data_IF_293565130419
#
_entry.id   IF_293565130419
#
_cell.length_a   1.000
_cell.length_b   1.000
_cell.length_c   1.000
_cell.angle_alpha   90.00
_cell.angle_beta   90.00
_cell.angle_gamma   90.00
#
_symmetry.space_group_name_H-M   'P 1'
#
loop_
_entity.id
_entity.type
_entity.pdbx_description
1 polymer ?
#
# COMPACT_ATOMS: atom_id res chain seq x y z
N UNK A 1 13.16 1.25 6.69
CA UNK A 1 13.93 3.01 7.37
C UNK A 1 12.76 3.29 8.51
N UNK A 2 13.77 3.45 9.70
CA UNK A 2 12.67 4.23 10.99
C UNK A 2 12.80 5.32 10.77
N UNK A 3 11.46 6.30 10.74
CA UNK A 3 11.31 7.58 10.66
C UNK A 3 11.09 8.01 11.91
N UNK A 4 12.22 8.29 12.52
CA UNK A 4 12.36 9.41 14.50
C UNK A 4 12.10 10.83 14.03
N UNK A 5 11.30 11.16 14.42
CA UNK A 5 10.67 12.58 14.97
C UNK A 5 10.61 13.72 13.72
N UNK A 6 10.93 13.57 12.79
CA UNK A 6 11.06 14.89 11.76
C UNK A 6 9.30 14.80 11.08
N UNK A 7 8.89 15.97 11.04
CA UNK A 7 7.57 16.03 10.49
C UNK A 7 7.15 15.08 9.34
N UNK A 8 6.10 13.93 9.19
CA UNK A 8 5.98 13.37 8.27
C UNK A 8 5.03 14.20 7.34
N UNK A 9 5.54 14.80 5.85
CA UNK A 9 4.93 15.47 5.29
C UNK A 9 4.27 14.21 4.41
N UNK A 10 3.24 14.93 3.66
CA UNK A 10 2.55 13.93 2.45
C UNK A 10 3.73 13.78 1.24
N UNK A 11 4.82 14.69 0.96
CA UNK A 11 5.75 13.97 -0.02
C UNK A 11 6.93 12.64 0.53
N UNK A 12 7.36 12.90 1.97
CA UNK A 12 7.73 11.98 2.30
C UNK A 12 7.04 10.76 2.43
N UNK A 13 5.65 10.49 3.01
CA UNK A 13 4.98 9.78 2.78
C UNK A 13 4.87 8.65 1.38
N UNK A 14 4.80 10.02 0.37
CA UNK A 14 4.46 9.19 -0.95
C UNK A 14 5.82 8.31 -1.37
N UNK A 15 6.81 9.23 -1.41
CA UNK A 15 8.30 8.69 -1.71
C UNK A 15 8.34 7.12 -1.11
N UNK A 16 8.21 7.24 0.19
CA UNK A 16 8.78 5.45 0.93
C UNK A 16 7.45 4.53 0.53
N UNK A 17 6.35 5.00 0.12
CA UNK A 17 4.79 4.37 -0.17
C UNK A 17 5.98 4.23 -1.85
N UNK A 18 6.12 4.57 -2.23
CA UNK A 18 6.70 4.36 -3.91
C UNK A 18 8.04 3.41 -3.67
N UNK A 19 8.83 3.66 -3.03
CA UNK A 19 10.44 2.95 -3.21
C UNK A 19 10.23 1.55 -2.34
N UNK A 20 9.13 1.59 -1.06
CA UNK A 20 8.89 0.65 -0.22
C UNK A 20 7.66 -0.26 -0.24
N UNK A 21 6.67 0.08 -0.97
CA UNK A 21 5.20 -0.44 -0.47
C UNK A 21 5.25 -0.58 1.06
N UNK A 22 5.33 -0.11 1.84
CA UNK A 22 5.14 -0.24 3.48
C UNK A 22 5.66 1.06 4.53
N UNK A 23 5.26 1.76 5.31
CA UNK A 23 6.05 1.86 6.20
C UNK A 23 5.86 1.89 7.76
N UNK A 24 6.62 1.84 8.37
CA UNK A 24 6.92 1.06 9.96
C UNK A 24 7.26 2.81 10.77
N UNK A 25 6.03 2.43 11.89
CA UNK A 25 5.79 4.06 12.72
C UNK A 25 5.63 4.23 13.76
N UNK A 26 5.70 4.59 15.05
CA UNK A 26 5.67 4.47 16.49
C UNK A 26 4.48 4.36 16.51
N UNK A 27 3.60 3.61 17.33
CA UNK A 27 2.28 3.25 17.79
C UNK A 27 1.58 4.84 18.12
N UNK A 28 2.60 5.72 18.94
CA UNK A 28 2.20 7.10 18.91
C UNK A 28 2.02 7.96 18.18
N UNK A 29 2.69 7.72 16.57
CA UNK A 29 2.25 8.46 15.39
C UNK A 29 1.10 7.86 14.79
N UNK A 30 0.78 6.87 15.12
CA UNK A 30 -0.54 6.24 14.32
C UNK A 30 -1.63 7.02 13.69
N UNK A 31 -2.42 7.74 14.71
CA UNK A 31 -3.18 8.57 14.54
C UNK A 31 -3.07 9.36 13.45
N UNK A 32 -2.30 10.16 13.93
CA UNK A 32 -1.72 11.12 12.46
C UNK A 32 -1.78 10.87 11.12
N UNK A 33 -0.95 9.39 11.06
CA UNK A 33 -0.91 8.83 9.68
C UNK A 33 -2.16 8.50 8.79
N UNK A 34 -2.76 7.75 9.85
CA UNK A 34 -3.75 7.39 9.57
C UNK A 34 -5.34 8.47 9.23
N UNK A 35 -5.32 9.39 9.61
CA UNK A 35 -6.37 10.68 9.31
C UNK A 35 -4.79 11.29 8.07
N UNK A 36 -4.02 11.47 8.03
CA UNK A 36 -4.08 11.57 6.55
C UNK A 36 -3.89 10.81 5.79
N UNK A 37 -4.15 9.60 5.28
CA UNK A 37 -4.28 8.86 4.30
C UNK A 37 -5.95 8.90 4.54
N UNK A 38 -6.64 8.87 5.72
CA UNK A 38 -8.35 9.47 5.39
C UNK A 38 -8.47 10.49 5.09
N UNK A 39 -8.04 11.42 5.06
CA UNK A 39 -8.17 13.00 4.67
C UNK A 39 -8.09 13.05 3.47
N UNK A 40 -6.89 11.98 2.96
CA UNK A 40 -6.58 11.97 1.23
C UNK A 40 -7.27 11.08 0.27
N UNK A 41 -8.55 9.92 1.32
CA UNK A 41 -9.44 9.21 1.22
C UNK A 41 -8.56 8.01 0.10
N UNK A 42 -7.49 7.68 0.56
CA UNK A 42 -6.62 6.22 0.29
C UNK A 42 -6.76 5.41 1.07
N UNK A 43 -6.86 5.51 2.45
CA UNK A 43 -6.97 4.95 3.89
C UNK A 43 -7.18 3.40 3.61
N UNK A 44 -8.20 3.05 2.34
CA UNK A 44 -9.24 1.98 2.01
C UNK A 44 -7.68 0.94 1.25
N UNK A 45 -6.88 1.51 0.56
CA UNK A 45 -5.73 1.11 0.00
C UNK A 45 -4.68 0.34 0.70
N UNK A 46 -4.72 0.25 2.32
CA UNK A 46 -3.77 -0.42 3.29
C UNK A 46 -4.35 -1.06 3.94
N UNK A 47 -3.55 -2.44 4.71
CA UNK A 47 -3.57 -2.74 5.41
C UNK A 47 -2.47 -2.31 6.52
N UNK A 48 -3.08 -2.22 7.99
CA UNK A 48 -2.38 -1.85 9.16
C UNK A 48 -2.25 -2.94 10.11
N UNK A 49 -0.89 -2.80 10.47
CA UNK A 49 -0.64 -4.13 11.26
C UNK A 49 0.11 -3.54 12.75
N UNK A 50 -0.53 -4.42 14.18
CA UNK A 50 0.13 -3.47 15.21
C UNK A 50 0.96 -4.13 15.89
N UNK A 51 2.01 -3.98 15.89
CA UNK A 51 3.04 -4.54 17.11
C UNK A 51 3.48 -3.99 18.00
N UNK A 52 3.91 -4.43 19.41
CA UNK A 52 4.32 -3.85 20.38
C UNK A 52 5.08 -2.47 20.08
N UNK A 53 4.96 -1.44 20.40
CA UNK A 53 5.52 0.11 20.14
C UNK A 53 4.83 0.59 18.78
N UNK A 54 5.08 -0.43 17.32
CA UNK A 54 4.97 0.19 16.37
C UNK A 54 3.93 0.05 15.59
N UNK A 55 3.60 0.21 14.40
CA UNK A 55 2.66 -0.14 13.87
C UNK A 55 3.14 0.18 12.14
N UNK A 56 2.75 -1.07 11.14
CA UNK A 56 3.18 -1.30 10.19
C UNK A 56 1.27 -0.60 9.33
N UNK A 57 2.26 0.04 8.43
CA UNK A 57 1.19 0.03 7.18
C UNK A 57 1.44 -0.47 5.35
N UNK A 58 1.05 -0.83 5.12
CA UNK A 58 1.24 -1.72 4.01
C UNK A 58 0.64 -1.91 2.80
N UNK A 59 0.63 -1.66 1.95
CA UNK A 59 -0.43 -1.92 0.46
C UNK A 59 -1.47 -2.89 0.28
N UNK A 60 -2.40 -2.91 0.19
CA UNK A 60 -3.85 -4.23 0.49
C UNK A 60 -3.39 -5.20 -0.81
N UNK A 61 -2.63 -5.98 -0.40
CA UNK A 61 -2.38 -7.12 -1.98
C UNK A 61 -3.42 -7.96 -2.10
N UNK A 62 -3.75 -8.46 -0.58
CA UNK A 62 -5.52 -9.00 -0.67
C UNK A 62 -6.65 -8.27 -1.99
N UNK A 63 -6.39 -7.03 -2.28
CA UNK A 63 -7.19 -6.75 -3.41
C UNK A 63 -6.66 -7.18 -4.67
N UNK A 64 -5.63 -6.76 -4.63
CA UNK A 64 -4.74 -7.17 -5.89
C UNK A 64 -5.05 -9.06 -6.21
N UNK A 65 -4.06 -9.55 -5.34
CA UNK A 65 -4.52 -11.20 -5.82
C UNK A 65 -6.07 -11.09 -5.98
N UNK A 66 -7.16 -11.01 -5.12
CA UNK A 66 -8.43 -11.54 -5.37
C UNK A 66 -8.88 -11.05 -7.22
N UNK A 67 -8.66 -9.53 -7.30
CA UNK A 67 -8.80 -9.42 -8.71
C UNK A 67 -7.74 -10.13 -10.34
N UNK A 68 -6.33 -10.29 -10.14
CA UNK A 68 -5.67 -11.00 -10.58
C UNK A 68 -5.86 -12.91 -10.92
N UNK A 69 -6.23 -13.27 -9.58
CA UNK A 69 -7.01 -14.56 -9.53
C UNK A 69 -8.09 -14.80 -10.31
N UNK A 70 -8.77 -13.81 -10.68
CA UNK A 70 -9.97 -14.08 -11.33
C UNK A 70 -9.72 -13.49 -12.45
N UNK A 71 -8.57 -12.77 -12.93
CA UNK A 71 -8.61 -12.73 -14.60
C UNK A 71 -7.30 -13.35 -15.08
N UNK A 72 -6.58 -14.35 -14.31
CA UNK A 72 -5.44 -15.01 -14.43
C UNK A 72 -5.57 -16.35 -14.65
N UNK A 73 -6.96 -16.86 -14.60
CA UNK A 73 -7.50 -18.58 -15.08
C UNK A 73 -8.03 -18.93 -16.62
N UNK A 74 -6.90 -19.94 -16.56
CA UNK A 74 -7.42 -20.57 -17.75
C UNK A 74 -8.85 -21.39 -17.69
N UNK A 75 -9.15 -21.18 -19.08
CA UNK A 75 -10.78 -22.04 -18.80
C UNK A 75 -11.06 -23.30 -18.48
N UNK A 76 -9.95 -24.05 -17.92
CA UNK A 76 -9.94 -25.20 -17.33
C UNK A 76 -9.83 -25.22 -15.87
N UNK A 77 -9.82 -23.76 -15.64
CA UNK A 77 -9.42 -23.40 -13.94
C UNK A 77 -7.74 -23.46 -13.44
N UNK A 78 -7.19 -23.98 -14.45
CA UNK A 78 -5.46 -23.97 -14.02
C UNK A 78 -5.01 -22.06 -13.82
N UNK A 79 -4.19 -22.01 -13.00
CA UNK A 79 -3.64 -21.17 -12.58
C UNK A 79 -2.27 -20.53 -13.83
N UNK A 80 -2.32 -19.07 -14.63
CA UNK A 80 -1.71 -18.84 -15.06
C UNK A 80 -0.41 -18.00 -14.11
N UNK A 81 0.69 -18.46 -13.94
CA UNK A 81 1.84 -17.82 -12.99
C UNK A 81 2.33 -16.75 -13.54
N UNK A 82 2.46 -16.63 -15.06
CA UNK A 82 3.28 -15.92 -15.26
C UNK A 82 2.51 -14.25 -15.81
N UNK A 83 0.94 -14.65 -15.89
CA UNK A 83 -0.12 -13.45 -16.22
C UNK A 83 -0.58 -13.02 -14.86
N UNK A 84 -0.32 -13.67 -13.42
CA UNK A 84 -0.58 -13.75 -12.13
C UNK A 84 0.42 -12.65 -11.43
N UNK A 85 2.00 -13.17 -12.13
CA UNK A 85 3.08 -11.78 -11.77
C UNK A 85 2.88 -10.60 -12.71
N UNK A 86 2.49 -10.54 -13.64
CA UNK A 86 2.59 -9.33 -14.20
C UNK A 86 1.35 -8.46 -13.58
N UNK A 87 0.30 -9.38 -13.97
CA UNK A 87 -1.15 -8.70 -13.19
C UNK A 87 -0.87 -7.99 -11.69
N UNK A 88 -0.63 -8.57 -10.86
CA UNK A 88 0.34 -8.31 -9.57
C UNK A 88 1.04 -6.81 -9.72
N UNK A 89 1.89 -7.05 -10.27
CA UNK A 89 2.74 -6.06 -10.35
C UNK A 89 2.54 -4.62 -11.18
N UNK A 90 1.25 -4.98 -12.18
CA UNK A 90 0.80 -3.64 -12.77
C UNK A 90 -0.40 -2.85 -12.08
N UNK A 91 -1.45 -3.56 -10.79
CA UNK A 91 -2.08 -3.28 -9.94
C UNK A 91 -1.10 -2.65 -8.58
N UNK A 92 -0.37 -3.29 -8.44
CA UNK A 92 0.27 -2.61 -7.30
C UNK A 92 1.23 -1.15 -7.87
N UNK A 93 1.39 -1.12 -9.02
CA UNK A 93 1.95 0.09 -10.10
C UNK A 93 0.94 0.95 -9.81
N UNK A 94 -0.65 0.51 -10.19
CA UNK A 94 -1.47 1.53 -10.56
C UNK A 94 -1.88 2.12 -8.95
N UNK A 95 -2.08 1.36 -8.22
CA UNK A 95 -2.20 1.36 -6.28
C UNK A 95 -1.22 2.86 -5.84
N UNK A 96 0.18 2.75 -6.57
CA UNK A 96 1.01 3.54 -5.87
C UNK A 96 1.03 4.81 -7.03
N UNK A 97 0.61 4.68 -7.72
CA UNK A 97 0.29 6.10 -8.58
C UNK A 97 -1.20 6.72 -7.97
N UNK A 98 -2.11 5.72 -7.81
CA UNK A 98 -3.61 6.30 -7.46
C UNK A 98 -3.01 7.27 -5.97
N UNK A 99 -2.15 6.28 -5.05
CA UNK A 99 -1.38 7.00 -3.75
C UNK A 99 -0.93 8.35 -3.68
N UNK A 100 0.40 8.83 -5.05
CA UNK A 100 1.26 9.80 -5.26
C UNK A 100 0.48 10.76 -5.40
N UNK A 101 -1.04 10.42 -6.31
CA UNK A 101 -1.30 11.41 -7.47
C UNK A 101 -2.45 12.20 -6.38
N UNK A 102 -2.39 11.70 -4.96
CA UNK A 102 -3.48 12.23 -4.10
C UNK A 102 -2.56 12.88 -2.96
N UNK A 103 -1.68 12.22 -2.49
CA UNK A 103 -0.40 12.84 -1.48
C UNK A 103 0.35 13.79 -2.08
N UNK A 104 0.72 14.08 -3.66
CA UNK A 104 1.26 15.47 -3.75
C UNK A 104 0.70 16.23 -4.73
N UNK A 105 -0.39 15.96 -4.48
CA UNK A 105 -1.48 17.67 -4.64
C UNK A 105 -1.33 18.47 -4.02
#
# INVERSE_FOLDING_TARGET
MRVTEEFIDTKTLAKVLEFYGFLIIESTKESKILNILRDNGIIHLFQVHRIKGYTIIELNRASCERECNSQCRYLNGIKDYECLSVCLDNCIRDRISIINSKLLR
#
